data_IF_324891112759
#
_entry.id   IF_324891112759
#
_cell.length_a   1.000
_cell.length_b   1.000
_cell.length_c   1.000
_cell.angle_alpha   90.00
_cell.angle_beta   90.00
_cell.angle_gamma   90.00
#
_symmetry.space_group_name_H-M   'P 1'
#
loop_
_entity.id
_entity.type
_entity.pdbx_description
1 polymer ?
#
# COMPACT_ATOMS: atom_id res chain seq x y z
N UNK A 1 -18.83 -7.01 -2.08
CA UNK A 1 -18.10 -6.54 -3.22
C UNK A 1 -17.76 -4.95 -3.53
N UNK A 2 -18.36 -4.02 -2.98
CA UNK A 2 -17.57 -2.75 -3.57
C UNK A 2 -16.88 -2.35 -1.99
N UNK A 3 -17.17 -3.06 -0.98
CA UNK A 3 -16.27 -2.35 0.25
C UNK A 3 -15.04 -3.50 0.46
N UNK A 4 -15.49 -4.78 -0.05
CA UNK A 4 -13.94 -5.20 0.04
C UNK A 4 -12.86 -5.36 -1.47
N UNK A 5 -13.38 -5.15 -2.71
CA UNK A 5 -12.12 -3.93 -3.75
C UNK A 5 -12.13 -2.99 -3.09
N UNK A 6 -12.35 -2.17 -1.61
CA UNK A 6 -11.79 -0.76 -1.65
C UNK A 6 -10.74 -0.91 -0.17
N UNK A 7 -10.96 -1.95 0.24
CA UNK A 7 -10.28 -2.63 1.58
C UNK A 7 -9.03 -2.98 0.19
N UNK A 8 -9.16 -3.87 -0.39
CA UNK A 8 -8.18 -4.18 -0.95
C UNK A 8 -7.01 -3.72 -1.78
N UNK A 9 -7.47 -2.20 -2.31
CA UNK A 9 -6.79 -1.09 -3.07
C UNK A 9 -6.21 -0.40 -1.76
N UNK A 10 -6.71 -0.55 -0.81
CA UNK A 10 -5.77 0.51 0.29
C UNK A 10 -4.54 -0.31 0.50
N UNK A 11 -4.66 -1.90 0.93
CA UNK A 11 -3.76 -2.69 1.48
C UNK A 11 -2.46 -2.93 0.33
N UNK A 12 -3.26 -2.54 -0.85
CA UNK A 12 -2.56 -3.12 -1.65
C UNK A 12 -1.59 -1.97 -2.06
N UNK A 13 -2.01 -1.00 -1.69
CA UNK A 13 -1.11 0.71 -1.43
C UNK A 13 -0.26 0.33 -0.92
N UNK A 14 -0.45 0.17 0.34
CA UNK A 14 0.61 0.03 1.23
C UNK A 14 1.25 -1.13 1.27
N UNK A 15 1.56 -2.19 0.96
CA UNK A 15 1.92 -3.11 0.25
C UNK A 15 2.74 -2.71 -0.81
N UNK A 16 2.52 -1.94 -1.51
CA UNK A 16 3.09 -1.11 -2.79
C UNK A 16 4.46 -0.52 -2.19
N UNK A 17 4.00 0.36 -1.43
CA UNK A 17 5.10 1.28 -0.52
C UNK A 17 5.99 0.21 0.23
N UNK A 18 5.80 -0.54 0.78
CA UNK A 18 6.05 -1.54 1.92
C UNK A 18 7.40 -1.95 1.04
N UNK A 19 6.97 -2.79 -0.45
CA UNK A 19 7.85 -3.77 -1.38
C UNK A 19 8.94 -2.82 -1.57
N UNK A 20 8.54 -1.26 -2.33
CA UNK A 20 9.28 -0.29 -2.77
C UNK A 20 10.52 -0.09 -1.92
N UNK A 21 10.01 0.51 -0.28
CA UNK A 21 10.68 0.80 0.57
C UNK A 21 11.68 -1.07 0.78
N UNK A 22 11.76 -1.85 0.93
CA UNK A 22 12.54 -3.09 1.28
C UNK A 22 13.66 -3.27 -0.04
N UNK A 23 12.98 -2.97 -1.71
CA UNK A 23 13.79 -2.49 -2.69
C UNK A 23 14.77 -1.72 -2.58
N UNK A 24 14.65 -0.49 -2.33
CA UNK A 24 15.40 0.61 -1.67
C UNK A 24 16.55 0.53 -0.98
N UNK A 25 16.43 -0.30 -0.14
CA UNK A 25 17.14 -0.82 0.95
C UNK A 25 18.72 -0.45 0.46
N UNK A 26 19.62 0.40 0.63
CA UNK A 26 20.97 0.21 0.33
C UNK A 26 21.87 -0.53 0.32
N UNK A 27 21.26 -1.81 0.98
CA UNK A 27 21.71 -3.65 1.32
C UNK A 27 20.85 -3.94 1.34
N UNK A 28 20.89 -4.97 -0.11
CA UNK A 28 20.00 -6.34 -0.62
C UNK A 28 20.50 -7.42 0.73
N UNK A 29 19.35 -7.68 1.53
CA UNK A 29 19.48 -8.72 2.26
C UNK A 29 19.71 -9.58 1.61
N UNK A 30 20.71 -10.26 2.44
CA UNK A 30 21.16 -11.45 1.90
C UNK A 30 20.93 -13.10 3.06
N UNK A 31 20.54 -13.04 4.03
CA UNK A 31 19.52 -13.29 5.06
C UNK A 31 18.27 -13.64 5.53
N UNK A 32 17.70 -14.54 5.82
CA UNK A 32 16.23 -13.90 6.79
C UNK A 32 16.12 -13.19 7.44
N UNK A 33 16.82 -12.66 8.36
CA UNK A 33 16.87 -12.15 9.23
C UNK A 33 17.19 -10.70 9.01
N UNK A 34 18.39 -10.40 7.77
CA UNK A 34 18.40 -9.16 7.53
C UNK A 34 16.95 -8.60 6.72
N UNK A 35 16.79 -9.57 5.77
CA UNK A 35 15.02 -9.41 5.20
C UNK A 35 13.57 -9.15 6.08
N UNK A 36 13.85 -9.60 7.85
CA UNK A 36 13.01 -9.42 8.34
C UNK A 36 13.37 -7.98 9.13
N UNK A 37 15.06 -7.55 9.35
CA UNK A 37 15.02 -6.41 9.54
C UNK A 37 14.50 -5.21 8.84
N UNK A 38 14.79 -5.64 7.24
CA UNK A 38 14.88 -4.09 6.56
C UNK A 38 13.41 -4.19 6.75
N UNK A 39 12.49 -5.40 6.68
CA UNK A 39 11.19 -5.33 6.51
C UNK A 39 10.30 -4.58 7.43
N UNK A 40 11.01 -4.91 8.90
CA UNK A 40 10.69 -3.93 10.03
C UNK A 40 10.82 -2.20 9.79
N UNK A 41 11.81 -2.35 9.46
CA UNK A 41 12.40 -1.25 9.45
C UNK A 41 11.65 -0.30 8.16
N UNK A 42 11.31 -0.99 6.76
CA UNK A 42 10.53 -0.62 6.16
C UNK A 42 8.87 -0.17 6.69
N UNK A 43 8.65 -0.92 7.46
CA UNK A 43 7.35 -0.47 7.88
C UNK A 43 7.38 0.68 8.67
N UNK A 44 8.54 0.54 9.72
CA UNK A 44 8.04 1.84 10.98
C UNK A 44 8.59 2.99 9.84
N UNK A 45 9.19 2.88 8.91
CA UNK A 45 9.63 4.68 7.76
C UNK A 45 8.47 4.40 6.96
N UNK A 46 7.38 4.04 7.17
CA UNK A 46 6.04 4.90 6.48
C UNK A 46 5.79 5.85 7.14
N UNK A 47 5.61 6.90 6.28
CA UNK A 47 4.87 8.24 6.83
C UNK A 47 3.57 7.69 7.10
N UNK A 48 2.94 8.17 8.80
CA UNK A 48 1.44 8.53 8.65
C UNK A 48 0.47 9.07 7.77
N UNK A 49 1.58 10.10 7.16
CA UNK A 49 0.61 11.60 6.60
C UNK A 49 0.37 10.60 4.87
N UNK A 50 1.02 9.70 4.30
CA UNK A 50 1.20 8.87 3.33
C UNK A 50 -0.47 8.11 3.52
N UNK A 51 -0.59 7.05 4.54
CA UNK A 51 -1.04 6.21 5.17
C UNK A 51 -2.43 7.26 5.59
N UNK A 52 -2.81 8.42 5.63
CA UNK A 52 -3.19 8.95 5.86
C UNK A 52 -4.26 9.70 4.99
N UNK A 53 -3.66 10.16 4.32
CA UNK A 53 -4.09 10.55 2.94
C UNK A 53 -4.56 9.34 2.24
N UNK A 54 -3.87 7.99 1.99
CA UNK A 54 -4.82 7.15 1.54
C UNK A 54 -6.43 7.10 1.94
N UNK A 55 -6.33 6.94 3.32
CA UNK A 55 -7.90 6.78 3.67
C UNK A 55 -8.69 7.76 3.40
N UNK A 56 -7.73 9.13 3.93
CA UNK A 56 -8.73 10.76 3.20
C UNK A 56 -9.06 10.22 1.52
N UNK A 57 -8.65 9.75 0.66
CA UNK A 57 -8.89 9.38 -0.72
C UNK A 57 -9.60 8.21 -1.10
N UNK A 58 -10.24 7.43 0.29
CA UNK A 58 -10.77 6.21 0.00
C UNK A 58 -12.77 6.66 0.15
N UNK A 59 -13.18 7.57 -0.18
CA UNK A 59 -14.36 7.82 -0.68
C UNK A 59 -13.99 8.10 -2.31
N UNK A 60 -13.30 8.90 -2.58
CA UNK A 60 -12.91 9.32 -4.07
C UNK A 60 -12.75 8.03 -5.06
N UNK A 61 -11.85 7.02 -4.56
CA UNK A 61 -11.77 5.91 -5.09
C UNK A 61 -13.37 5.00 -5.07
N UNK A 62 -13.57 4.39 -3.86
CA UNK A 62 -15.12 3.98 -3.94
C UNK A 62 -16.34 4.44 -4.88
N UNK A 63 -16.14 6.62 -5.20
CA UNK A 63 -16.70 6.88 -6.63
C UNK A 63 -16.20 6.41 -7.62
N UNK A 64 -15.22 6.13 -7.42
CA UNK A 64 -14.43 5.92 -9.13
C UNK A 64 -15.16 4.38 -9.18
N UNK A 65 -14.76 3.60 -8.67
CA UNK A 65 -15.48 1.88 -8.68
C UNK A 65 -16.93 1.96 -8.86
N UNK A 66 -17.53 2.63 -8.12
CA UNK A 66 -19.11 2.36 -8.20
C UNK A 66 -19.52 3.40 -10.17
N UNK A 67 -18.79 4.61 -9.72
CA UNK A 67 -19.12 4.93 -11.13
C UNK A 67 -18.42 3.87 -11.98
N UNK A 68 -17.38 3.22 -12.14
CA UNK A 68 -17.26 2.13 -13.33
C UNK A 68 -17.56 1.00 -12.80
N UNK A 69 -19.17 0.78 -12.46
CA UNK A 69 -19.86 -0.22 -11.93
C UNK A 69 -19.01 -1.33 -11.64
N UNK A 70 -17.86 -1.54 -10.58
CA UNK A 70 -17.06 -2.11 -10.61
C UNK A 70 -15.66 -2.85 -11.57
N UNK A 71 -15.69 -2.06 -12.76
CA UNK A 71 -14.83 -2.37 -12.99
C UNK A 71 -13.48 -1.81 -13.34
N UNK A 72 -12.48 -1.85 -14.17
CA UNK A 72 -11.04 -0.73 -13.55
C UNK A 72 -11.19 0.44 -13.12
N UNK A 73 -10.15 1.07 -12.63
CA UNK A 73 -10.39 2.02 -12.23
C UNK A 73 -8.71 2.53 -12.26
N UNK A 74 -8.71 3.71 -12.71
CA UNK A 74 -6.85 4.75 -12.25
C UNK A 74 -6.09 4.04 -11.14
N UNK A 75 -6.87 3.63 -10.22
CA UNK A 75 -6.59 3.37 -8.76
C UNK A 75 -6.26 2.80 -8.08
#
# INVERSE_FOLDING_TARGET
MVVEKVVDALIEHVWGMFKRKIKSSSKPPKTLNELRNAALAAWDSIPQVDVRNIIQNMPDRMQAVIRARGGNTRY
#
